data_IF_139593137446
#
_entry.id   IF_139593137446
#
_cell.length_a   1.000
_cell.length_b   1.000
_cell.length_c   1.000
_cell.angle_alpha   90.00
_cell.angle_beta   90.00
_cell.angle_gamma   90.00
#
_symmetry.space_group_name_H-M   'P 1'
#
loop_
_entity.id
_entity.type
_entity.pdbx_description
1 polymer ?
#
# COMPACT_ATOMS: atom_id res chain seq x y z
N UNK A 1 -22.19 20.28 -6.65
CA UNK A 1 -20.74 20.67 -7.32
C UNK A 1 -20.74 20.95 -8.74
N UNK A 2 -19.89 21.60 -8.65
CA UNK A 2 -19.83 21.51 -10.25
C UNK A 2 -19.19 20.77 -10.74
N UNK A 3 -18.96 20.05 -12.05
CA UNK A 3 -18.13 19.03 -12.90
C UNK A 3 -16.85 19.54 -12.85
N UNK A 4 -16.11 18.60 -12.42
CA UNK A 4 -14.37 18.77 -12.86
C UNK A 4 -13.98 17.50 -14.09
N UNK A 5 -12.63 17.86 -14.00
CA UNK A 5 -12.14 16.56 -14.85
C UNK A 5 -11.08 15.31 -13.90
N UNK A 6 -12.10 14.37 -14.18
CA UNK A 6 -11.45 13.00 -13.57
C UNK A 6 -10.11 12.57 -14.13
N UNK A 7 -9.20 12.26 -12.67
CA UNK A 7 -8.13 12.11 -13.09
C UNK A 7 -7.84 11.16 -13.74
N UNK A 8 -8.49 9.74 -13.73
CA UNK A 8 -7.92 8.53 -14.64
C UNK A 8 -9.15 9.11 -16.04
N UNK A 9 -10.23 8.78 -15.58
CA UNK A 9 -10.36 8.60 -17.43
C UNK A 9 -10.56 9.97 -18.07
N UNK A 10 -9.84 11.14 -17.51
CA UNK A 10 -10.03 12.83 -18.42
C UNK A 10 -11.48 13.27 -18.91
N UNK A 11 -12.40 12.73 -18.81
CA UNK A 11 -13.86 13.08 -18.62
C UNK A 11 -14.22 14.04 -17.53
N UNK A 12 -15.11 14.64 -18.41
CA UNK A 12 -16.27 16.05 -17.32
C UNK A 12 -16.84 15.32 -16.49
N UNK A 13 -16.78 15.40 -15.22
CA UNK A 13 -18.18 14.68 -14.49
C UNK A 13 -18.20 15.65 -13.11
N UNK A 14 -19.08 15.03 -12.34
CA UNK A 14 -19.09 15.23 -10.82
C UNK A 14 -18.16 13.62 -9.91
N UNK A 15 -16.96 15.03 -9.29
CA UNK A 15 -16.01 14.10 -8.71
C UNK A 15 -16.17 13.61 -7.25
N UNK A 16 -15.85 12.82 -6.88
CA UNK A 16 -16.32 12.09 -5.52
C UNK A 16 -14.43 12.45 -4.27
N UNK A 17 -14.83 12.05 -3.31
CA UNK A 17 -13.83 11.56 -2.70
C UNK A 17 -13.22 10.26 -2.70
N UNK A 18 -12.02 10.72 -3.82
CA UNK A 18 -10.91 9.14 -3.66
C UNK A 18 -10.08 8.93 -2.48
N UNK A 19 -9.60 7.94 -1.67
CA UNK A 19 -8.87 7.64 -1.03
C UNK A 19 -7.39 7.25 -1.51
N UNK A 20 -6.50 7.71 -1.25
CA UNK A 20 -5.47 7.43 -1.45
C UNK A 20 -4.99 6.71 -0.73
N UNK A 21 -4.93 5.81 0.20
CA UNK A 21 -4.92 4.29 0.47
C UNK A 21 -6.60 3.62 0.85
N UNK A 22 -6.31 2.28 0.67
CA UNK A 22 -7.95 1.87 0.29
C UNK A 22 -8.77 2.28 1.78
N UNK A 23 -10.18 2.59 1.96
CA UNK A 23 -11.02 2.53 3.10
C UNK A 23 -10.91 1.39 3.71
N UNK A 24 -10.79 0.27 3.28
CA UNK A 24 -11.10 -0.78 3.73
C UNK A 24 -9.76 -1.07 5.28
N UNK A 25 -8.52 -0.77 4.80
CA UNK A 25 -7.71 -0.95 5.69
C UNK A 25 -7.67 -0.05 6.93
N UNK A 26 -8.30 1.14 6.35
CA UNK A 26 -8.51 1.96 7.67
C UNK A 26 -9.61 1.59 8.60
N UNK A 27 -10.90 1.32 8.03
CA UNK A 27 -11.81 0.18 8.81
C UNK A 27 -11.30 -1.24 9.19
N UNK A 28 -10.04 -2.05 8.95
CA UNK A 28 -9.93 -2.89 9.51
C UNK A 28 -9.20 -2.70 10.26
N UNK A 29 -8.09 -1.49 10.20
CA UNK A 29 -7.41 -0.92 11.56
C UNK A 29 -8.39 -0.65 12.67
N UNK A 30 -9.29 0.36 12.62
CA UNK A 30 -9.86 0.70 13.40
C UNK A 30 -10.57 -0.46 13.80
N UNK A 31 -11.51 -1.31 13.59
CA UNK A 31 -11.94 -2.65 14.06
C UNK A 31 -11.11 -3.41 15.32
N UNK A 32 -9.73 -3.95 14.88
CA UNK A 32 -8.55 -4.21 15.37
C UNK A 32 -7.69 -4.15 15.98
N UNK A 33 -8.36 -2.89 16.62
CA UNK A 33 -7.64 -2.20 17.43
C UNK A 33 -8.55 -2.06 18.76
N UNK A 34 -7.88 -2.38 19.74
CA UNK A 34 -8.33 -2.47 21.20
C UNK A 34 -8.64 -1.09 22.12
N UNK A 35 -8.33 0.22 21.10
CA UNK A 35 -8.23 1.69 21.12
C UNK A 35 -8.98 2.39 20.46
N UNK A 36 -9.19 1.49 19.63
CA UNK A 36 -10.18 2.31 18.48
C UNK A 36 -9.76 3.18 17.44
N UNK A 37 -8.18 3.42 17.86
CA UNK A 37 -7.52 4.61 17.38
C UNK A 37 -6.32 4.04 16.08
N UNK A 38 -6.80 4.76 14.95
CA UNK A 38 -5.30 4.30 13.10
C UNK A 38 -4.23 5.38 13.78
N UNK A 39 -2.97 4.81 13.14
CA UNK A 39 -1.81 5.72 13.50
C UNK A 39 -1.27 5.54 12.01
N UNK A 40 -1.49 6.76 11.13
CA UNK A 40 -0.61 6.62 9.96
C UNK A 40 0.29 7.46 10.85
N UNK A 41 1.48 6.46 9.91
CA UNK A 41 2.76 7.28 9.73
C UNK A 41 3.23 8.55 8.33
N UNK A 42 2.60 9.25 8.61
CA UNK A 42 3.68 10.21 7.59
C UNK A 42 4.24 11.07 8.00
N UNK A 43 5.40 12.15 7.83
CA UNK A 43 5.84 12.86 8.70
C UNK A 43 4.70 14.18 8.43
N UNK A 44 4.99 14.72 9.18
CA UNK A 44 3.32 15.84 9.63
C UNK A 44 2.62 15.04 10.99
N UNK A 45 2.31 15.52 11.75
CA UNK A 45 1.98 15.73 12.83
C UNK A 45 -0.01 16.18 12.68
N UNK A 46 -0.27 15.16 12.06
CA UNK A 46 -2.13 15.12 11.79
C UNK A 46 -2.46 13.58 12.12
N UNK A 47 -2.99 13.49 12.72
CA UNK A 47 -4.02 12.63 13.50
C UNK A 47 -5.10 12.13 11.99
N UNK A 48 -4.79 11.88 10.99
CA UNK A 48 -5.49 11.82 10.16
C UNK A 48 -6.77 9.74 10.38
N UNK A 49 -7.81 10.41 10.96
CA UNK A 49 -8.50 9.25 11.22
C UNK A 49 -9.59 8.41 10.26
N UNK A 50 -9.46 8.94 9.04
CA UNK A 50 -10.23 8.69 7.97
C UNK A 50 -9.18 8.08 6.63
N UNK A 51 -7.79 8.63 6.74
CA UNK A 51 -6.98 8.62 5.78
C UNK A 51 -6.85 10.05 4.71
N UNK A 52 -5.95 10.19 3.81
CA UNK A 52 -6.25 10.96 2.64
C UNK A 52 -6.77 10.54 2.05
N UNK A 53 -7.62 11.67 1.05
CA UNK A 53 -8.75 11.78 0.39
C UNK A 53 -8.57 13.08 -0.42
N UNK A 54 -8.84 13.14 -1.83
CA UNK A 54 -8.90 13.96 -2.51
C UNK A 54 -10.12 13.58 -3.65
N UNK A 55 -10.79 14.65 -4.44
CA UNK A 55 -11.48 15.35 -5.34
C UNK A 55 -10.77 14.60 -6.83
N UNK A 56 -11.14 13.21 -6.95
CA UNK A 56 -10.13 12.93 -8.17
C UNK A 56 -10.95 12.35 -8.68
N UNK A 57 -12.06 11.21 -8.45
CA UNK A 57 -12.41 10.20 -10.09
C UNK A 57 -14.17 10.85 -9.85
N UNK A 58 -14.26 10.21 -10.72
CA UNK A 58 -15.92 10.10 -11.08
C UNK A 58 -16.50 8.98 -10.58
N UNK A 59 -17.73 8.68 -10.75
CA UNK A 59 -18.95 7.37 -9.89
C UNK A 59 -18.05 6.28 -10.80
N UNK A 60 -17.69 6.22 -12.29
CA UNK A 60 -17.55 5.07 -13.32
C UNK A 60 -16.30 4.60 -12.38
N UNK A 61 -14.60 5.35 -12.29
CA UNK A 61 -13.81 4.93 -12.05
C UNK A 61 -13.49 4.76 -10.49
N UNK A 62 -14.62 5.16 -9.20
CA UNK A 62 -14.61 4.91 -7.94
C UNK A 62 -15.19 3.22 -8.50
N UNK A 63 -16.19 3.09 -9.08
CA UNK A 63 -16.84 1.75 -8.77
C UNK A 63 -15.68 0.33 -9.29
N UNK A 64 -14.85 0.95 -10.43
CA UNK A 64 -13.60 0.19 -11.14
C UNK A 64 -13.24 -0.06 -10.03
N UNK A 65 -11.95 0.83 -9.11
CA UNK A 65 -11.25 0.75 -8.13
C UNK A 65 -11.80 -0.30 -6.73
N UNK A 66 -13.25 0.38 -6.51
CA UNK A 66 -14.03 -0.63 -5.67
C UNK A 66 -14.16 -2.10 -5.57
N UNK A 67 -14.41 -2.36 -7.01
CA UNK A 67 -14.17 -4.30 -7.29
C UNK A 67 -12.58 -4.58 -7.09
N UNK A 68 -11.64 -3.80 -7.67
CA UNK A 68 -10.37 -4.71 -7.20
C UNK A 68 -9.98 -4.78 -6.09
N UNK A 69 -10.62 -3.55 -4.66
CA UNK A 69 -10.22 -3.28 -3.28
C UNK A 69 -10.98 -4.54 -2.51
N UNK A 70 -12.31 -4.35 -3.03
CA UNK A 70 -13.25 -5.94 -2.73
C UNK A 70 -12.37 -7.10 -2.86
N UNK A 71 -12.30 -7.48 -4.25
CA UNK A 71 -10.80 -8.22 -4.44
C UNK A 71 -9.91 -8.73 -3.24
N UNK A 72 -9.11 -7.53 -3.75
CA UNK A 72 -7.89 -7.70 -2.61
C UNK A 72 -8.45 -8.08 -1.18
N UNK A 73 -8.80 -7.26 -0.37
CA UNK A 73 -9.84 -7.28 0.91
C UNK A 73 -10.10 -8.75 1.24
N UNK A 74 -11.17 -9.51 0.67
CA UNK A 74 -12.39 -10.45 0.95
C UNK A 74 -11.56 -11.97 -0.20
N UNK A 75 -10.27 -12.07 -0.71
CA UNK A 75 -9.70 -13.05 -0.80
C UNK A 75 -8.36 -13.14 -1.04
N UNK A 76 -7.81 -12.08 -0.67
CA UNK A 76 -6.20 -11.47 -0.10
C UNK A 76 -5.79 -11.37 1.39
N UNK A 77 -5.98 -10.06 1.43
CA UNK A 77 -6.04 -9.93 2.84
C UNK A 77 -6.50 -10.10 4.04
N UNK A 78 -7.75 -10.25 4.21
CA UNK A 78 -8.35 -10.49 5.41
C UNK A 78 -8.41 -12.21 4.90
N UNK A 79 -8.57 -13.14 4.34
CA UNK A 79 -7.47 -14.34 4.39
C UNK A 79 -6.43 -15.29 5.01
N UNK A 80 -5.60 -14.61 4.47
CA UNK A 80 -4.02 -14.24 4.48
C UNK A 80 -4.05 -13.76 6.15
N UNK A 81 -4.03 -12.98 6.26
CA UNK A 81 -3.96 -12.31 7.83
C UNK A 81 -4.73 -13.44 8.94
N UNK A 82 -6.20 -13.70 8.37
CA UNK A 82 -6.88 -14.81 9.60
C UNK A 82 -6.15 -16.02 10.15
N UNK A 83 -5.83 -16.73 8.84
CA UNK A 83 -5.16 -18.28 8.59
C UNK A 83 -3.58 -17.87 8.52
N UNK A 84 -3.27 -16.98 8.33
CA UNK A 84 -1.45 -16.79 9.14
C UNK A 84 -0.90 -17.49 7.63
N UNK A 85 -1.37 -17.49 6.59
CA UNK A 85 -1.01 -17.90 5.32
C UNK A 85 0.19 -16.94 4.55
N UNK A 86 1.52 -17.72 4.49
CA UNK A 86 2.12 -16.82 3.69
C UNK A 86 1.43 -17.05 1.72
N UNK A 87 0.85 -18.17 1.08
CA UNK A 87 0.81 -18.71 -0.11
C UNK A 87 -0.54 -18.28 -0.19
N UNK A 88 -1.55 -17.77 -1.50
CA UNK A 88 -2.48 -17.33 -1.63
C UNK A 88 -2.99 -18.11 -3.97
N UNK A 89 -4.00 -17.91 -4.21
CA UNK A 89 -4.00 -17.83 -5.49
C UNK A 89 -4.32 -16.25 -5.39
N UNK A 90 -3.99 -15.59 -7.15
CA UNK A 90 -4.93 -14.53 -7.25
C UNK A 90 -4.96 -14.12 -8.73
N UNK A 91 -5.83 -13.55 -9.43
CA UNK A 91 -5.91 -13.20 -11.06
C UNK A 91 -5.52 -11.60 -11.00
N UNK A 92 -6.05 -11.41 -12.18
CA UNK A 92 -5.73 -10.51 -12.80
C UNK A 92 -6.51 -8.82 -11.77
N UNK A 93 -7.50 -9.20 -11.52
CA UNK A 93 -8.20 -8.36 -9.99
C UNK A 93 -6.80 -7.51 -9.53
N UNK A 94 -5.67 -8.94 -8.98
CA UNK A 94 -4.43 -8.42 -7.76
C UNK A 94 -3.62 -7.26 -8.63
N UNK A 95 -3.01 -7.23 -9.44
CA UNK A 95 -2.25 -6.72 -10.47
C UNK A 95 -3.18 -5.03 -10.82
N UNK A 96 -4.12 -5.07 -11.53
CA UNK A 96 -4.76 -3.63 -10.81
C UNK A 96 -5.14 -2.83 -10.15
N UNK A 97 -5.24 -4.01 -8.77
CA UNK A 97 -5.66 -3.59 -7.31
C UNK A 97 -4.36 -2.16 -7.45
N UNK A 98 -2.84 -3.25 -7.22
CA UNK A 98 -1.75 -3.17 -7.08
C UNK A 98 -1.30 -1.56 -7.47
N UNK A 99 -1.42 -1.55 -9.10
CA UNK A 99 -1.44 -0.47 -9.76
C UNK A 99 -1.89 0.88 -9.36
N UNK A 100 -3.39 0.80 -9.40
CA UNK A 100 -4.20 1.80 -8.78
C UNK A 100 -4.34 2.26 -7.20
N UNK A 101 -3.20 1.50 -6.41
CA UNK A 101 -2.75 1.47 -5.17
C UNK A 101 -1.83 2.99 -5.79
N UNK A 102 -0.64 2.27 -6.09
CA UNK A 102 0.57 2.88 -6.48
C UNK A 102 0.04 4.38 -7.42
N UNK A 103 -0.30 4.11 -8.39
CA UNK A 103 -0.79 5.53 -9.25
C UNK A 103 -1.81 6.19 -8.62
N UNK A 104 -2.34 6.01 -7.22
CA UNK A 104 -3.26 7.16 -6.20
C UNK A 104 -2.12 8.16 -5.75
N UNK A 105 -1.23 6.79 -4.85
CA UNK A 105 0.29 7.68 -4.25
C UNK A 105 0.78 8.45 -4.79
N UNK A 106 1.64 7.84 -6.50
CA UNK A 106 2.44 8.92 -7.01
C UNK A 106 1.75 10.33 -7.59
N UNK A 107 0.51 9.99 -8.00
CA UNK A 107 -0.53 11.42 -8.16
C UNK A 107 -0.45 12.33 -7.06
N UNK A 108 -0.19 11.87 -5.88
CA UNK A 108 -0.33 12.35 -4.30
C UNK A 108 0.80 13.34 -4.34
N UNK A 109 1.97 12.83 -4.06
CA UNK A 109 3.19 13.05 -4.27
C UNK A 109 3.11 13.99 -5.40
N UNK A 110 2.81 13.81 -6.81
CA UNK A 110 2.92 14.90 -7.85
C UNK A 110 2.48 16.52 -7.42
N UNK A 111 1.03 16.42 -7.01
CA UNK A 111 -0.23 17.27 -6.78
C UNK A 111 0.27 17.96 -5.36
N UNK A 112 1.10 17.57 -4.66
CA UNK A 112 1.32 18.07 -3.25
C UNK A 112 2.77 18.52 -3.16
N UNK A 113 3.64 18.57 -4.69
CA UNK A 113 5.16 19.10 -4.79
C UNK A 113 6.10 18.32 -4.23
N UNK A 114 5.67 17.12 -3.47
CA UNK A 114 6.62 16.27 -2.44
C UNK A 114 7.92 15.65 -3.61
N UNK A 115 7.58 15.25 -4.77
CA UNK A 115 8.94 15.47 -5.47
C UNK A 115 9.67 16.25 -6.03
N UNK A 116 11.10 15.39 -6.11
CA UNK A 116 12.37 16.35 -6.46
C UNK A 116 12.06 16.66 -8.17
N UNK A 117 12.35 17.97 -9.18
CA UNK A 117 12.27 18.06 -9.79
C UNK A 117 12.86 17.14 -10.67
N UNK A 118 13.69 16.41 -10.70
CA UNK A 118 14.51 15.61 -11.83
C UNK A 118 13.55 13.83 -11.63
N UNK A 119 12.62 14.29 -11.32
CA UNK A 119 11.87 12.89 -11.42
C UNK A 119 10.66 13.49 -12.31
N UNK A 120 10.29 14.70 -12.60
CA UNK A 120 8.91 14.98 -12.94
C UNK A 120 8.34 14.15 -14.46
N UNK A 121 9.15 14.15 -15.58
CA UNK A 121 9.30 13.41 -16.94
C UNK A 121 8.92 11.92 -16.51
N UNK A 122 9.34 11.44 -15.50
CA UNK A 122 8.98 10.01 -15.32
C UNK A 122 8.11 9.62 -14.25
N UNK A 123 7.79 10.38 -13.74
CA UNK A 123 6.48 10.32 -12.80
C UNK A 123 5.38 10.83 -13.77
N UNK A 124 5.12 11.45 -14.66
CA UNK A 124 4.39 11.67 -15.88
C UNK A 124 3.88 10.59 -16.73
N UNK A 125 5.23 10.05 -17.38
CA UNK A 125 4.91 9.32 -18.11
C UNK A 125 4.49 7.56 -17.43
N UNK A 126 5.05 7.65 -16.01
CA UNK A 126 4.50 6.21 -15.50
C UNK A 126 2.93 6.43 -14.80
N UNK A 127 2.53 7.66 -14.28
CA UNK A 127 1.09 8.08 -14.19
C UNK A 127 0.52 7.11 -15.52
N UNK A 128 0.53 7.93 -16.70
CA UNK A 128 -0.15 7.85 -17.86
C UNK A 128 0.02 5.95 -17.99
N UNK A 129 1.55 5.60 -17.89
CA UNK A 129 1.46 4.02 -18.23
C UNK A 129 0.46 3.25 -17.50
N UNK A 130 0.27 3.72 -15.80
CA UNK A 130 -0.51 3.00 -15.09
C UNK A 130 -1.72 3.28 -15.51
N UNK A 131 -2.64 4.64 -15.84
CA UNK A 131 -3.69 5.32 -16.20
C UNK A 131 -4.22 4.33 -17.54
N UNK A 132 -3.67 4.19 -18.05
CA UNK A 132 -3.74 3.27 -20.12
C UNK A 132 -3.99 2.12 -18.86
N UNK A 133 -3.05 1.37 -18.36
CA UNK A 133 -3.02 -0.58 -18.02
C UNK A 133 -4.53 -0.19 -17.22
N UNK A 134 -4.90 0.40 -16.47
CA UNK A 134 -6.20 1.08 -15.81
C UNK A 134 -7.44 0.51 -16.21
N UNK A 135 -7.34 1.53 -17.03
CA UNK A 135 -8.57 1.79 -18.49
C UNK A 135 -8.45 0.51 -19.21
N UNK A 136 -7.74 -0.22 -19.75
CA UNK A 136 -7.46 -1.46 -20.02
C UNK A 136 -7.06 -0.62 -21.84
N UNK A 137 -6.29 0.26 -21.88
CA UNK A 137 -5.95 0.93 -22.81
C UNK A 137 -4.32 -0.16 -23.50
N UNK A 138 -3.72 -0.52 -22.21
CA UNK A 138 -2.61 -1.10 -22.72
C UNK A 138 -2.96 -2.70 -22.01
N UNK A 139 -2.22 -3.54 -22.66
CA UNK A 139 -2.33 -4.75 -22.44
C UNK A 139 -1.78 -5.43 -20.64
N UNK A 140 -0.36 -4.79 -20.86
CA UNK A 140 0.18 -4.61 -19.66
C UNK A 140 1.09 -3.31 -18.93
N UNK A 141 1.38 -3.09 -18.02
CA UNK A 141 2.36 -1.92 -17.53
C UNK A 141 3.54 -1.62 -18.01
N UNK A 142 4.62 -2.29 -18.80
CA UNK A 142 5.74 -2.34 -19.36
C UNK A 142 7.06 -2.46 -18.26
N UNK A 143 7.33 -1.66 -18.23
CA UNK A 143 8.22 -1.19 -16.96
C UNK A 143 8.56 -0.76 -16.13
N UNK A 144 6.44 -0.37 -15.65
CA UNK A 144 6.77 0.21 -14.10
C UNK A 144 5.66 -0.77 -13.60
N UNK A 145 6.45 -2.06 -13.23
CA UNK A 145 6.27 -2.85 -12.67
C UNK A 145 5.58 -3.22 -11.56
N UNK A 146 4.95 -4.03 -11.22
CA UNK A 146 4.45 -3.80 -9.57
C UNK A 146 4.72 -5.06 -8.60
N UNK A 147 5.09 -5.04 -7.36
CA UNK A 147 5.33 -6.31 -6.65
C UNK A 147 4.47 -6.10 -5.23
N UNK A 148 3.58 -7.49 -4.88
CA UNK A 148 3.64 -7.30 -3.52
C UNK A 148 4.48 -8.36 -2.25
N UNK A 149 4.85 -7.84 -1.36
CA UNK A 149 5.58 -8.73 -0.34
C UNK A 149 4.66 -9.01 0.86
N UNK A 150 4.28 -10.49 1.11
CA UNK A 150 3.98 -10.53 1.93
C UNK A 150 4.41 -10.75 3.27
N UNK A 151 4.06 -10.36 4.42
CA UNK A 151 4.93 -10.36 5.59
C UNK A 151 3.92 -10.80 6.85
N UNK A 152 3.21 -11.55 6.25
CA UNK A 152 2.23 -12.47 7.49
C UNK A 152 3.03 -13.25 8.13
N UNK A 153 2.76 -13.51 9.07
CA UNK A 153 4.38 -14.79 10.21
C UNK A 153 5.70 -14.05 10.71
N UNK A 154 6.35 -12.78 9.39
CA UNK A 154 7.76 -12.53 9.76
C UNK A 154 7.38 -10.81 10.90
N UNK A 155 8.50 -10.47 11.62
CA UNK A 155 8.17 -11.75 12.74
C UNK A 155 7.59 -11.38 14.04
N UNK A 156 7.46 -12.52 14.65
CA UNK A 156 6.92 -12.88 15.69
C UNK A 156 6.71 -12.36 17.22
N UNK A 157 7.72 -11.49 17.18
CA UNK A 157 8.44 -10.78 18.59
C UNK A 157 7.76 -9.78 18.80
N UNK A 158 7.44 -9.01 20.67
CA UNK A 158 7.17 -8.05 20.62
C UNK A 158 8.23 -6.65 20.09
N UNK A 159 8.26 -6.65 18.60
CA UNK A 159 9.64 -5.58 18.39
C UNK A 159 8.71 -4.33 18.17
N UNK A 160 9.77 -3.36 18.04
CA UNK A 160 9.21 -2.17 16.76
C UNK A 160 8.83 -2.63 15.85
N UNK A 161 9.43 -2.97 15.07
CA UNK A 161 9.19 -3.89 13.92
C UNK A 161 7.96 -4.43 13.30
N UNK A 162 7.31 -5.48 14.50
CA UNK A 162 5.97 -5.89 14.75
C UNK A 162 5.27 -5.15 14.80
N UNK A 163 5.16 -3.82 15.68
CA UNK A 163 4.25 -3.07 15.22
C UNK A 163 3.83 -2.32 14.20
N UNK A 164 5.58 -2.19 13.46
CA UNK A 164 5.29 -1.29 12.56
C UNK A 164 4.49 -1.80 11.50
N UNK A 165 4.68 -3.06 10.86
CA UNK A 165 4.35 -4.07 10.27
C UNK A 165 2.82 -4.30 10.47
N UNK A 166 2.36 -4.46 11.69
CA UNK A 166 1.16 -5.03 11.66
C UNK A 166 -0.11 -3.78 12.20
N UNK A 167 0.55 -2.60 12.74
CA UNK A 167 -0.33 -1.44 13.01
C UNK A 167 -0.22 -0.68 12.27
N UNK A 168 0.70 -0.33 10.99
CA UNK A 168 0.59 1.00 10.84
C UNK A 168 0.40 1.01 9.04
N UNK A 169 0.18 2.81 8.33
CA UNK A 169 0.07 2.93 7.41
C UNK A 169 1.38 3.63 6.94
N UNK A 170 2.05 3.55 6.12
CA UNK A 170 3.13 4.32 5.40
C UNK A 170 2.83 4.31 3.81
N UNK A 171 2.83 5.10 3.31
CA UNK A 171 3.87 5.03 2.03
C UNK A 171 4.47 6.54 1.73
N UNK A 172 5.51 6.42 0.05
CA UNK A 172 6.68 7.17 0.37
C UNK A 172 6.72 7.13 -1.21
N UNK A 173 7.37 8.45 -2.27
CA UNK A 173 8.41 7.72 -3.01
C UNK A 173 9.91 8.05 -3.10
N UNK A 174 10.48 6.85 -3.13
CA UNK A 174 11.55 6.22 -2.45
C UNK A 174 13.04 6.33 -3.72
N UNK A 175 14.02 6.28 -3.45
CA UNK A 175 15.44 6.34 -4.06
C UNK A 175 15.84 5.49 -4.05
N UNK A 176 16.49 3.98 -4.96
CA UNK A 176 17.23 3.52 -4.10
C UNK A 176 18.08 3.18 -5.95
N UNK A 177 19.45 3.28 -5.11
CA UNK A 177 20.57 3.90 -6.20
C UNK A 177 19.79 4.51 -7.44
N UNK A 178 19.65 3.62 -8.42
CA UNK A 178 19.21 4.51 -9.49
C UNK A 178 17.85 3.78 -10.13
N UNK A 179 16.93 3.20 -9.23
CA UNK A 179 15.63 2.81 -9.17
C UNK A 179 14.45 4.18 -8.41
N UNK A 180 13.82 4.12 -8.71
CA UNK A 180 12.50 5.12 -8.32
C UNK A 180 11.36 4.58 -7.82
N UNK A 181 10.96 4.51 -6.69
CA UNK A 181 9.51 3.58 -6.27
C UNK A 181 8.40 4.58 -5.79
N UNK A 182 7.46 3.71 -5.79
CA UNK A 182 6.44 4.47 -4.76
C UNK A 182 6.59 2.91 -3.85
N UNK A 183 6.62 3.21 -2.75
CA UNK A 183 6.37 2.25 -1.65
C UNK A 183 5.09 2.67 -0.78
N UNK A 184 4.18 1.55 -0.67
CA UNK A 184 3.30 1.37 0.05
C UNK A 184 3.06 0.58 1.20
N UNK A 185 2.94 0.63 2.42
CA UNK A 185 2.86 -0.23 3.84
C UNK A 185 1.47 -0.24 4.06
N UNK A 186 1.32 -1.77 3.85
CA UNK A 186 -0.57 -1.44 4.78
C UNK A 186 0.25 -3.08 6.00
N UNK A 187 -0.53 -2.90 6.57
CA UNK A 187 -0.81 -4.17 7.64
C UNK A 187 -0.21 -5.22 6.89
N UNK A 188 0.88 -5.70 7.04
CA UNK A 188 1.16 -7.12 6.71
C UNK A 188 1.59 -7.00 5.08
N UNK A 189 1.52 -6.11 4.40
CA UNK A 189 1.61 -6.26 3.26
C UNK A 189 2.82 -5.14 2.63
N UNK A 190 3.68 -5.14 1.64
CA UNK A 190 4.09 -3.75 1.24
C UNK A 190 3.79 -4.19 -0.25
N UNK A 191 3.68 -3.20 -0.96
CA UNK A 191 3.48 -3.01 -2.20
C UNK A 191 4.59 -1.88 -2.59
N UNK A 192 5.71 -2.20 -3.59
CA UNK A 192 6.29 -1.24 -4.54
C UNK A 192 5.95 -1.32 -6.00
N UNK A 193 5.95 0.14 -6.53
CA UNK A 193 5.51 0.24 -7.74
C UNK A 193 6.72 1.02 -8.41
N UNK A 194 7.20 0.21 -9.12
CA UNK A 194 8.35 1.06 -9.90
C UNK A 194 8.34 2.32 -11.06
N UNK A 195 8.76 3.58 -11.23
CA UNK A 195 8.81 4.11 -12.05
C UNK A 195 9.26 3.77 -13.01
N UNK A 196 11.14 3.07 -13.11
CA UNK A 196 11.64 2.74 -14.26
C UNK A 196 12.24 1.24 -13.91
N UNK A 197 11.75 0.19 -14.04
CA UNK A 197 12.83 -0.89 -13.31
C UNK A 197 13.48 -1.81 -15.08
N UNK A 198 14.66 -1.05 -15.06
CA UNK A 198 15.68 -2.03 -15.72
C UNK A 198 15.87 -3.89 -15.19
N UNK A 199 15.12 -4.83 -15.95
CA UNK A 199 15.26 -6.29 -15.84
C UNK A 199 15.81 -6.79 -14.80
N UNK A 200 15.49 -6.82 -13.38
CA UNK A 200 16.21 -7.29 -12.43
C UNK A 200 15.26 -8.93 -12.01
N UNK A 201 16.38 -9.88 -12.16
CA UNK A 201 16.20 -11.31 -11.86
C UNK A 201 15.96 -11.50 -10.70
N UNK A 202 16.32 -10.90 -9.69
CA UNK A 202 15.82 -10.68 -8.27
C UNK A 202 14.51 -10.91 -7.42
N UNK A 203 13.66 -9.67 -8.53
CA UNK A 203 12.73 -9.52 -8.47
C UNK A 203 11.24 -9.87 -8.75
N UNK A 204 12.00 -11.00 -9.61
CA UNK A 204 10.84 -12.27 -10.18
C UNK A 204 9.68 -12.75 -9.53
N UNK A 205 10.51 -12.85 -8.60
CA UNK A 205 9.66 -13.91 -7.24
C UNK A 205 8.17 -12.85 -6.87
N UNK A 206 8.70 -11.74 -6.50
CA UNK A 206 7.94 -10.75 -5.75
C UNK A 206 6.97 -9.72 -7.03
N UNK A 207 7.24 -10.18 -8.08
CA UNK A 207 6.40 -9.57 -9.05
C UNK A 207 4.91 -10.40 -9.46
N UNK A 208 4.05 -9.39 -9.55
CA UNK A 208 2.50 -9.95 -9.76
C UNK A 208 2.20 -9.88 -10.99
N UNK A 209 1.72 -11.10 -11.30
CA UNK A 209 1.74 -10.94 -13.39
C UNK A 209 0.47 -10.72 -13.53
N UNK A 210 0.42 -10.17 -14.65
CA UNK A 210 -1.08 -10.36 -15.49
C UNK A 210 -1.62 -12.14 -15.48
N UNK A 211 -3.02 -12.30 -15.45
CA UNK A 211 -3.40 -13.60 -15.06
C UNK A 211 -3.79 -14.09 -13.63
N UNK A 212 -3.89 -15.15 -14.03
CA UNK A 212 -3.99 -15.90 -12.54
C UNK A 212 -2.80 -17.00 -12.12
N UNK A 213 -2.79 -16.83 -10.81
CA UNK A 213 -1.24 -17.19 -11.13
C UNK A 213 -1.52 -17.47 -9.06
N UNK A 214 -0.03 -18.47 -8.54
CA UNK A 214 0.34 -18.91 -7.54
C UNK A 214 1.03 -17.68 -6.75
N UNK A 215 0.63 -17.22 -5.56
CA UNK A 215 1.70 -16.44 -4.83
C UNK A 215 3.06 -17.58 -4.02
N UNK A 216 4.36 -16.93 -4.16
CA UNK A 216 5.37 -17.66 -3.96
C UNK A 216 5.35 -18.33 -2.66
N UNK A 217 6.14 -19.11 -1.77
CA UNK A 217 6.40 -19.15 -0.80
C UNK A 217 7.48 -18.78 0.31
N UNK A 218 8.34 -18.47 -0.76
CA UNK A 218 9.58 -17.48 -0.77
C UNK A 218 10.05 -16.89 -2.00
N UNK A 219 10.17 -15.10 -1.16
CA UNK A 219 10.53 -14.77 -2.35
C UNK A 219 12.06 -14.03 -1.64
N UNK A 220 12.68 -13.27 -2.59
CA UNK A 220 13.78 -12.51 -2.09
C UNK A 220 13.40 -10.91 -1.58
N UNK A 221 13.51 -10.96 -0.37
CA UNK A 221 13.15 -9.18 0.36
C UNK A 221 14.38 -8.20 -0.11
N UNK A 222 14.64 -7.51 -1.05
CA UNK A 222 15.29 -6.25 -1.00
C UNK A 222 16.19 -6.33 0.12
N UNK A 223 17.60 -6.37 0.08
CA UNK A 223 18.38 -6.01 1.84
C UNK A 223 17.98 -4.20 2.28
N UNK A 224 18.02 -3.47 1.09
CA UNK A 224 18.00 -2.11 1.05
C UNK A 224 16.76 -1.34 1.20
N UNK A 225 15.57 -2.28 0.89
CA UNK A 225 13.90 -2.00 1.43
C UNK A 225 13.83 -2.47 2.95
N UNK A 226 14.57 -3.50 3.02
CA UNK A 226 14.53 -4.03 4.61
C UNK A 226 15.42 -3.01 6.02
N UNK A 227 15.89 -2.29 5.18
CA UNK A 227 17.10 -1.41 5.93
C UNK A 227 16.01 0.40 5.76
N UNK A 228 15.35 0.45 4.92
CA UNK A 228 14.81 1.57 4.83
C UNK A 228 13.21 1.08 5.89
N UNK A 229 12.81 -0.07 5.75
CA UNK A 229 11.65 -0.56 6.68
C UNK A 229 12.49 -0.65 8.01
N UNK A 230 13.22 -0.94 8.74
CA UNK A 230 13.61 -1.02 10.30
C UNK A 230 14.10 0.54 10.61
N UNK A 231 14.03 1.30 9.55
CA UNK A 231 14.40 2.60 10.07
C UNK A 231 13.14 2.99 10.28
N UNK A 232 12.18 2.86 9.81
CA UNK A 232 10.86 3.54 9.64
C UNK A 232 9.98 2.77 10.89
N UNK A 233 10.11 1.51 10.86
CA UNK A 233 10.47 1.03 12.76
C UNK A 233 10.59 1.42 14.13
N UNK A 234 11.98 2.02 14.09
CA UNK A 234 12.60 2.70 14.69
C UNK A 234 12.14 4.02 14.88
N UNK A 235 12.10 4.71 13.79
CA UNK A 235 10.56 6.12 13.88
C UNK A 235 9.06 5.69 14.56
N UNK A 236 8.66 4.52 14.50
CA UNK A 236 7.34 3.98 15.04
C UNK A 236 7.75 4.32 16.36
N UNK A 237 8.37 3.29 17.01
CA UNK A 237 9.12 3.50 17.88
C UNK A 237 9.49 4.69 19.52
N UNK A 238 9.90 5.53 18.41
CA UNK A 238 10.31 6.36 19.07
C UNK A 238 8.78 7.60 18.95
N UNK A 239 8.21 7.88 18.27
CA UNK A 239 6.44 8.02 18.44
C UNK A 239 5.74 7.49 19.22
N UNK A 240 5.98 6.00 19.66
CA UNK A 240 5.54 5.19 20.87
C UNK A 240 5.88 5.42 22.21
N UNK A 241 6.92 6.17 22.23
CA UNK A 241 7.85 6.01 23.70
C UNK A 241 7.31 7.51 24.37
N UNK A 242 6.70 8.38 23.34
CA UNK A 242 6.06 9.56 23.76
C UNK A 242 4.74 9.51 24.53
N UNK A 243 4.18 8.36 24.24
CA UNK A 243 2.58 7.96 24.84
C UNK A 243 2.76 7.31 25.99
N UNK A 244 1.56 7.87 26.85
CA UNK A 244 1.23 7.26 28.43
C UNK A 244 1.56 5.56 28.31
N UNK A 245 1.85 4.96 29.62
CA UNK A 245 1.88 3.67 30.10
C UNK A 245 0.76 3.11 29.70
N UNK A 246 -0.41 3.57 30.28
CA UNK A 246 -1.82 2.53 29.40
C UNK A 246 -1.70 2.66 28.15
N UNK A 247 -1.69 3.94 26.93
CA UNK A 247 -1.63 3.09 25.68
C UNK A 247 -0.81 2.73 24.99
N UNK A 248 0.38 2.55 26.00
CA UNK A 248 1.39 1.62 24.94
C UNK A 248 0.87 -0.11 25.50
N UNK A 249 0.31 -0.37 26.78
CA UNK A 249 -0.07 -1.61 27.13
C UNK A 249 -1.11 -2.22 26.40
N UNK A 250 -2.03 -0.87 25.75
CA UNK A 250 -3.15 -1.45 24.84
C UNK A 250 -2.82 -1.54 23.37
N UNK A 251 -1.46 -1.18 22.78
CA UNK A 251 -0.75 -1.85 21.87
C UNK A 251 -0.34 -3.02 21.70
N UNK A 252 0.79 -3.57 22.80
CA UNK A 252 1.17 -4.72 22.98
C UNK A 252 -0.34 -5.85 22.54
N UNK A 253 -1.46 -5.24 23.91
CA UNK A 253 -2.50 -6.00 23.73
C UNK A 253 -3.00 -6.72 22.70
N UNK A 254 -2.87 -5.31 21.96
CA UNK A 254 -3.50 -5.74 20.32
C UNK A 254 -2.90 -6.73 19.21
N UNK A 255 -1.37 -6.92 19.43
CA UNK A 255 -0.35 -7.56 19.35
C UNK A 255 -1.01 -9.30 19.50
N UNK A 256 -0.73 -9.02 20.63
CA UNK A 256 -1.37 -10.44 21.07
C UNK A 256 -2.73 -10.77 20.86
N UNK A 257 -3.54 -10.33 20.43
CA UNK A 257 -5.10 -10.80 19.80
C UNK A 257 -4.88 -11.35 18.43
N UNK A 258 -3.61 -10.45 17.76
CA UNK A 258 -3.82 -10.92 16.33
C UNK A 258 -2.87 -12.15 16.65
N UNK A 259 -1.79 -12.02 17.12
CA UNK A 259 -1.14 -13.71 17.71
C UNK A 259 -2.30 -14.70 17.84
N UNK A 260 -3.07 -14.29 18.82
CA UNK A 260 -4.39 -15.28 19.43
C UNK A 260 -5.16 -16.03 18.52
N UNK A 261 -5.88 -15.13 17.54
CA UNK A 261 -6.79 -15.39 16.39
C UNK A 261 -5.83 -16.17 15.17
N UNK A 262 -4.57 -16.25 15.10
CA UNK A 262 -3.31 -17.15 14.27
C UNK A 262 -3.64 -18.44 15.05
N UNK A 263 -4.07 -19.78 14.42
CA UNK A 263 -4.65 -20.91 14.84
C UNK A 263 -2.38 -21.46 14.82
N UNK A 264 -1.96 -22.00 16.26
CA UNK A 264 -1.25 -22.33 15.99
C UNK A 264 -1.01 -23.64 15.50
#
# INVERSE_FOLDING_TARGET
>A
MQPSICKLCESKFQLHESHIIPRFIYKWLKKTSKTGHLRIMNKINHRIQDGYKKLWLCQNCETLFGKWEKYFAEQIFIPVIKNNYAQFIYNENLIKFLISVCWRVLLFFKEESLLKSRVSSLTNSTLNQWSNFIQNKVANPGCNEVHLYNLVGYPNDLTNISIYLSRTIDFDVIFFGNDILVYIKLPFFIITGYLNLESKSELRESRIKLGYGNYPKKFNFPGDLWRYINNKALYTEQCLNNLSVEQHSKILQSLQKVSLSIPN
#
